data_IF_619608682958
#
_entry.id   IF_619608682958
#
_cell.length_a   1.000
_cell.length_b   1.000
_cell.length_c   1.000
_cell.angle_alpha   90.00
_cell.angle_beta   90.00
_cell.angle_gamma   90.00
#
_symmetry.space_group_name_H-M   'P 1'
#
loop_
_entity.id
_entity.type
_entity.pdbx_description
1 polymer ?
#
# COMPACT_ATOMS: atom_id res chain seq x y z
N UNK A 1 0.57 -10.71 1.22
CA UNK A 1 1.89 -11.19 0.23
C UNK A 1 2.98 -12.66 1.28
N UNK A 2 2.76 -13.67 0.14
CA UNK A 2 3.66 -14.33 0.74
C UNK A 2 5.33 -13.71 1.08
N UNK A 3 5.70 -14.11 2.57
CA UNK A 3 7.14 -14.20 2.19
C UNK A 3 7.70 -15.49 1.99
N UNK A 4 7.79 -15.16 0.68
CA UNK A 4 8.96 -16.16 -0.35
C UNK A 4 10.37 -15.76 -0.50
N UNK A 5 10.59 -16.88 -0.62
CA UNK A 5 12.61 -16.82 -0.94
C UNK A 5 12.55 -16.27 -1.89
N UNK A 6 11.61 -15.91 -3.02
CA UNK A 6 12.08 -14.95 -4.49
C UNK A 6 12.02 -14.12 -3.92
N UNK A 7 11.24 -13.50 -2.68
CA UNK A 7 11.78 -11.94 -2.82
C UNK A 7 12.30 -11.98 -1.85
N UNK A 8 13.56 -12.27 -1.23
CA UNK A 8 14.22 -12.16 -0.79
C UNK A 8 15.61 -11.95 -1.34
N UNK A 9 16.54 -10.98 -0.03
CA UNK A 9 17.91 -10.56 -0.97
C UNK A 9 18.70 -11.76 -0.21
N UNK A 10 19.92 -11.94 -0.80
CA UNK A 10 21.07 -12.94 -0.35
C UNK A 10 21.32 -13.34 0.83
N UNK A 11 20.61 -12.57 1.85
CA UNK A 11 20.99 -12.69 3.61
C UNK A 11 19.47 -13.42 4.13
N UNK A 12 18.15 -13.78 2.93
CA UNK A 12 16.99 -14.59 3.22
C UNK A 12 15.72 -13.58 3.98
N UNK A 13 16.30 -12.04 3.71
CA UNK A 13 15.48 -10.93 4.18
C UNK A 13 14.43 -10.96 3.03
N UNK A 14 13.22 -10.06 3.02
CA UNK A 14 12.44 -9.59 2.04
C UNK A 14 12.74 -8.42 1.79
N UNK A 15 13.07 -8.50 0.31
CA UNK A 15 13.77 -7.05 -0.03
C UNK A 15 12.15 -5.74 0.30
N UNK A 16 12.68 -4.55 0.54
CA UNK A 16 12.08 -3.27 0.81
C UNK A 16 11.23 -3.23 -0.18
N UNK A 17 11.44 -3.11 -1.76
CA UNK A 17 10.68 -2.77 -3.23
C UNK A 17 9.48 -3.28 -2.91
N UNK A 18 9.79 -4.98 -2.29
CA UNK A 18 8.18 -5.78 -2.21
C UNK A 18 7.44 -5.25 -1.92
N UNK A 19 7.87 -4.65 0.08
CA UNK A 19 7.09 -4.70 0.69
C UNK A 19 6.76 -2.73 0.56
N UNK A 20 6.87 -2.32 -0.20
CA UNK A 20 6.84 -0.85 -1.17
C UNK A 20 5.76 -1.41 -1.99
N UNK A 21 6.01 -2.15 -3.25
CA UNK A 21 4.96 -3.01 -3.95
C UNK A 21 3.44 -2.82 -3.18
N UNK A 22 3.93 -3.98 -2.14
CA UNK A 22 2.45 -4.21 -1.27
C UNK A 22 1.57 -3.43 -0.95
N UNK A 23 2.52 -2.17 -0.07
CA UNK A 23 1.66 -0.88 0.34
C UNK A 23 0.89 -0.17 -0.81
N UNK A 24 1.39 0.00 -2.15
CA UNK A 24 1.28 0.97 -2.73
C UNK A 24 0.06 -0.13 -3.52
N UNK A 25 0.20 -1.27 -3.68
CA UNK A 25 -1.27 -1.70 -3.94
C UNK A 25 -2.30 -2.04 -2.96
N UNK A 26 -1.75 -1.79 -1.90
CA UNK A 26 -3.12 -1.69 -0.85
C UNK A 26 -3.60 -0.33 -1.18
N UNK A 27 -3.11 0.79 -0.86
CA UNK A 27 -3.26 2.06 -0.61
C UNK A 27 -3.85 2.50 -1.74
N UNK A 28 -3.51 2.20 -2.77
CA UNK A 28 -3.91 2.45 -4.15
C UNK A 28 -5.59 1.65 -4.25
N UNK A 29 -5.73 0.49 -4.19
CA UNK A 29 -6.98 -0.24 -4.38
C UNK A 29 -8.19 0.60 -3.41
N UNK A 30 -7.69 1.35 -1.85
CA UNK A 30 -8.46 2.10 -0.93
C UNK A 30 -8.40 3.13 -1.42
N UNK A 31 -7.68 3.52 -2.11
CA UNK A 31 -7.79 5.04 -2.92
C UNK A 31 -8.89 4.92 -3.71
N UNK A 32 -8.77 3.96 -4.92
CA UNK A 32 -10.15 3.76 -5.44
C UNK A 32 -11.51 3.88 -4.88
N UNK A 33 -11.72 2.77 -4.24
CA UNK A 33 -12.74 2.64 -3.37
C UNK A 33 -13.53 3.43 -2.51
N UNK A 34 -12.40 3.91 -1.99
CA UNK A 34 -13.07 5.47 -1.42
C UNK A 34 -13.33 6.28 -2.06
N UNK A 35 -12.70 6.68 -3.27
CA UNK A 35 -13.20 7.77 -4.18
C UNK A 35 -14.67 7.39 -5.06
N UNK A 36 -14.57 6.08 -5.13
CA UNK A 36 -16.05 5.84 -5.67
C UNK A 36 -16.94 5.67 -4.92
N UNK A 37 -16.71 6.09 -3.70
CA UNK A 37 -17.95 5.30 -2.67
C UNK A 37 -18.46 7.24 -2.79
N UNK A 38 -17.42 8.21 -2.99
CA UNK A 38 -18.23 9.76 -3.09
C UNK A 38 -19.02 10.04 -4.32
N UNK A 39 -18.59 9.48 -5.82
CA UNK A 39 -19.90 9.69 -6.89
C UNK A 39 -19.35 8.26 -8.06
N UNK A 40 -20.02 8.04 -8.49
CA UNK A 40 -19.57 6.80 -9.59
C UNK A 40 -19.20 7.47 -10.75
N UNK A 41 -18.68 8.42 -11.06
CA UNK A 41 -18.14 9.04 -12.11
C UNK A 41 -16.52 8.48 -12.23
N UNK A 42 -16.49 7.08 -13.70
CA UNK A 42 -15.10 6.70 -13.93
C UNK A 42 -14.31 6.98 -13.25
N UNK A 43 -13.29 6.92 -12.70
CA UNK A 43 -11.22 7.76 -12.52
C UNK A 43 -10.71 6.51 -12.27
N UNK A 44 -9.34 7.37 -12.07
CA UNK A 44 -8.14 6.36 -12.32
C UNK A 44 -7.61 7.33 -10.88
N UNK A 45 -6.65 6.55 -10.57
CA UNK A 45 -6.06 6.86 -9.22
C UNK A 45 -4.41 6.79 -9.26
N UNK A 46 -3.59 7.66 -9.22
CA UNK A 46 -2.40 7.80 -9.26
C UNK A 46 -1.43 8.04 -8.26
N UNK A 47 -0.56 7.14 -7.44
CA UNK A 47 0.43 7.60 -6.40
C UNK A 47 1.64 8.58 -6.83
N UNK A 48 1.58 9.59 -6.16
CA UNK A 48 2.59 10.87 -6.83
C UNK A 48 3.56 11.03 -5.79
N UNK A 49 3.28 10.15 -4.44
CA UNK A 49 4.59 10.16 -3.42
C UNK A 49 4.15 9.15 -2.53
N UNK A 50 5.24 8.44 -1.99
CA UNK A 50 4.98 7.43 -0.91
C UNK A 50 6.20 7.57 -0.17
N UNK A 51 5.92 7.57 1.18
CA UNK A 51 7.25 7.52 2.13
C UNK A 51 6.91 5.96 2.96
N UNK A 52 8.03 5.25 3.25
CA UNK A 52 7.83 3.95 3.54
C UNK A 52 8.93 3.99 4.62
N UNK A 53 8.63 3.43 6.13
CA UNK A 53 9.54 3.12 7.21
C UNK A 53 9.75 1.37 6.98
N UNK A 54 11.29 1.24 7.03
CA UNK A 54 11.34 -0.25 7.33
C UNK A 54 11.78 -0.16 9.15
N UNK A 55 10.79 -0.97 9.63
CA UNK A 55 10.53 -0.72 11.32
C UNK A 55 11.56 -2.35 11.62
N UNK A 56 11.32 -3.12 11.31
CA UNK A 56 11.96 -4.47 11.11
C UNK A 56 12.23 -5.64 10.38
N UNK A 57 12.99 -6.62 9.83
CA UNK A 57 13.42 -7.12 8.79
C UNK A 57 12.55 -7.77 8.80
N UNK A 58 11.99 -8.92 7.43
CA UNK A 58 10.99 -9.74 7.49
C UNK A 58 11.99 -11.02 6.53
N UNK A 59 11.99 -11.61 7.60
CA UNK A 59 12.88 -13.22 7.05
C UNK A 59 11.61 -13.78 5.90
N UNK A 60 12.26 -14.66 4.72
CA UNK A 60 11.58 -15.33 4.44
C UNK A 60 11.19 -16.63 4.88
N UNK A 61 10.33 -17.25 4.95
CA UNK A 61 9.34 -18.45 5.72
C UNK A 61 8.62 -19.20 5.04
N UNK A 62 8.25 -20.73 4.86
CA UNK A 62 6.78 -21.37 4.55
C UNK A 62 5.52 -20.59 5.60
N UNK A 63 5.03 -20.53 5.03
CA UNK A 63 3.55 -19.87 5.73
C UNK A 63 3.23 -18.63 6.08
N UNK A 64 4.83 -17.81 6.04
CA UNK A 64 4.72 -16.67 6.40
C UNK A 64 3.69 -15.80 5.53
N UNK A 65 3.01 -14.85 5.71
CA UNK A 65 2.32 -13.60 5.30
C UNK A 65 2.43 -12.00 5.80
N UNK A 66 3.32 -11.46 4.78
CA UNK A 66 2.90 -10.45 5.05
C UNK A 66 1.62 -9.52 5.27
N UNK A 67 0.92 -9.43 5.89
CA UNK A 67 -0.69 -8.47 5.65
C UNK A 67 -0.32 -6.67 5.59
N UNK A 68 -0.95 -6.25 4.86
CA UNK A 68 -0.86 -5.09 5.00
C UNK A 68 -2.43 -4.04 5.30
N UNK A 69 -2.86 -3.52 6.12
CA UNK A 69 -4.21 -2.39 6.28
C UNK A 69 -3.48 -1.02 5.90
N UNK A 70 -4.51 -0.44 5.11
CA UNK A 70 -4.40 0.50 4.31
C UNK A 70 -6.01 1.09 4.98
N UNK A 71 -5.57 2.60 5.32
CA UNK A 71 -6.89 3.38 5.52
C UNK A 71 -6.52 5.20 5.32
N UNK A 72 -8.06 5.37 4.71
CA UNK A 72 -7.97 6.89 4.36
C UNK A 72 -7.54 7.81 5.57
N UNK A 73 -6.56 8.86 5.50
CA UNK A 73 -6.67 9.56 6.44
C UNK A 73 -7.38 10.97 6.17
N UNK A 74 -7.10 11.58 5.40
CA UNK A 74 -8.03 12.40 4.77
C UNK A 74 -8.38 11.91 3.18
N UNK A 75 -9.53 11.87 2.65
CA UNK A 75 -9.81 12.13 1.65
C UNK A 75 -10.18 13.72 0.94
N UNK A 76 -9.97 14.12 -0.01
CA UNK A 76 -10.05 15.15 -0.63
C UNK A 76 -11.01 14.56 -2.72
N UNK A 77 -11.54 15.73 -2.86
CA UNK A 77 -12.07 15.66 -4.32
C UNK A 77 -10.88 15.12 -5.61
N UNK A 78 -9.73 15.63 -5.22
CA UNK A 78 -8.52 15.43 -6.45
C UNK A 78 -7.82 14.67 -5.91
N UNK A 79 -7.26 14.75 -4.21
CA UNK A 79 -6.31 13.97 -3.48
C UNK A 79 -6.63 13.23 -2.25
N UNK A 80 -6.42 11.55 -1.95
CA UNK A 80 -6.52 11.39 -1.11
C UNK A 80 -5.02 10.96 -0.01
N UNK A 81 -4.80 11.28 0.83
CA UNK A 81 -3.82 10.94 1.59
C UNK A 81 -3.85 9.56 2.47
N UNK A 82 -3.59 8.95 2.46
CA UNK A 82 -3.38 7.21 2.89
C UNK A 82 -2.24 6.85 3.71
N UNK A 83 -2.80 6.06 4.96
CA UNK A 83 -1.56 5.10 5.79
C UNK A 83 -1.64 3.93 5.78
N UNK A 84 -0.94 3.09 5.58
CA UNK A 84 -0.81 1.90 5.76
C UNK A 84 0.09 1.03 7.06
N UNK A 85 -0.25 -0.12 7.08
CA UNK A 85 0.74 -0.58 7.92
C UNK A 85 0.68 -2.24 7.47
N UNK A 86 1.98 -3.05 7.73
CA UNK A 86 2.85 -4.00 7.14
C UNK A 86 3.16 -4.97 8.64
N UNK A 87 2.44 -6.14 8.25
CA UNK A 87 2.58 -6.68 9.60
C UNK A 87 3.10 -8.20 9.41
N UNK A 88 3.82 -8.71 10.33
CA UNK A 88 4.15 -10.57 9.80
C UNK A 88 3.56 -10.62 11.29
N UNK A 89 2.66 -11.94 11.44
CA UNK A 89 2.50 -12.22 13.03
C UNK A 89 2.05 -11.24 13.88
N UNK A 90 1.36 -10.69 13.54
CA UNK A 90 1.18 -9.36 14.42
C UNK A 90 2.28 -8.46 14.77
N UNK A 91 3.17 -8.67 14.42
CA UNK A 91 4.53 -7.58 14.28
C UNK A 91 4.91 -6.64 13.35
N UNK A 92 4.39 -5.44 13.26
CA UNK A 92 4.73 -4.17 12.57
C UNK A 92 6.09 -4.63 12.13
N UNK A 93 6.34 -4.42 10.96
CA UNK A 93 7.37 -4.34 10.16
C UNK A 93 7.42 -3.14 9.23
N UNK A 94 6.40 -2.43 8.62
CA UNK A 94 6.68 -1.11 8.12
C UNK A 94 5.91 -0.57 8.36
N UNK A 95 5.92 1.35 8.14
CA UNK A 95 4.73 1.87 8.16
C UNK A 95 4.90 2.57 6.79
N UNK A 96 3.58 3.40 5.85
CA UNK A 96 3.47 3.84 4.67
C UNK A 96 3.01 4.85 4.85
N UNK A 97 3.47 5.95 4.30
CA UNK A 97 1.81 6.97 3.75
C UNK A 97 2.24 7.50 2.31
N UNK A 98 1.26 7.91 1.92
CA UNK A 98 1.09 7.93 0.51
C UNK A 98 0.17 9.24 0.22
N UNK A 99 0.16 9.71 -0.90
CA UNK A 99 -0.82 10.40 -1.50
C UNK A 99 -1.38 10.30 -3.04
N UNK A 100 -2.88 9.87 -3.43
CA UNK A 100 -3.34 9.55 -4.61
C UNK A 100 -3.51 10.84 -5.36
N UNK A 101 -3.57 11.19 -6.78
CA UNK A 101 -4.13 11.93 -7.10
C UNK A 101 -5.13 10.93 -7.75
N UNK A 102 -6.54 11.52 -8.04
CA UNK A 102 -7.81 11.18 -8.67
C UNK A 102 -8.41 11.87 -9.52
N UNK A 103 -8.41 11.43 -10.91
CA UNK A 103 -8.85 11.74 -12.30
C UNK A 103 -10.08 11.28 -12.23
N UNK A 104 -11.15 12.25 -12.30
CA UNK A 104 -12.19 11.68 -12.83
C UNK A 104 -12.60 11.95 -14.49
N UNK A 105 -13.35 11.06 -15.20
CA UNK A 105 -13.67 11.22 -16.52
C UNK A 105 -14.78 12.08 -16.39
N UNK A 106 -14.87 12.97 -16.91
CA UNK A 106 -16.02 13.90 -16.58
C UNK A 106 -16.83 13.76 -18.22
N UNK A 107 -18.38 13.53 -18.18
CA UNK A 107 -19.14 13.04 -19.36
C UNK A 107 -19.57 14.65 -19.82
N UNK A 108 -18.84 15.04 -21.13
CA UNK A 108 -18.90 15.94 -21.88
C UNK A 108 -20.31 15.92 -22.79
#
# INVERSE_FOLDING_TARGET
MPAHERLANPIGIIQGGFLAALADSAMGATSVAWAKAQSNTPLTSANVEMKISFLAPVSCGEGLQVVCLAKVVKGGRRAVFLEAELTVEGTLVAKASSTYLVTRKENT
#
